data_IF_179761401375
#
_entry.id   IF_179761401375
#
_cell.length_a   1.000
_cell.length_b   1.000
_cell.length_c   1.000
_cell.angle_alpha   90.00
_cell.angle_beta   90.00
_cell.angle_gamma   90.00
#
_symmetry.space_group_name_H-M   'P 1'
#
loop_
_entity.id
_entity.type
_entity.pdbx_description
1 polymer ?
#
# COMPACT_ATOMS: atom_id res chain seq x y z
N UNK A 1 2.48 -15.77 -5.75
CA UNK A 1 1.79 -14.89 -5.03
C UNK A 1 0.52 -14.65 -5.89
N UNK A 2 -0.55 -15.74 -5.88
CA UNK A 2 -1.76 -15.16 -6.88
C UNK A 2 -2.77 -14.58 -5.77
N UNK A 3 -3.91 -14.41 -6.81
CA UNK A 3 -5.23 -13.51 -6.00
C UNK A 3 -5.74 -14.19 -5.12
N UNK A 4 -5.36 -15.77 -5.35
CA UNK A 4 -6.58 -16.71 -4.04
C UNK A 4 -5.99 -16.55 -2.99
N UNK A 5 -4.52 -16.84 -2.88
CA UNK A 5 -3.17 -16.64 -1.94
C UNK A 5 -3.60 -15.19 -1.34
N UNK A 6 -3.39 -14.24 -1.82
CA UNK A 6 -3.90 -12.92 -1.66
C UNK A 6 -5.02 -12.74 -0.63
N UNK A 7 -5.86 -13.26 -1.04
CA UNK A 7 -7.45 -13.32 -0.41
C UNK A 7 -7.67 -13.93 0.70
N UNK A 8 -7.15 -15.25 0.83
CA UNK A 8 -6.98 -16.02 2.12
C UNK A 8 -6.09 -15.23 2.87
N UNK A 9 -4.96 -14.52 2.63
CA UNK A 9 -4.02 -14.10 3.70
C UNK A 9 -4.98 -12.70 4.00
N UNK A 10 -5.66 -12.27 3.21
CA UNK A 10 -6.44 -10.88 4.25
C UNK A 10 -8.28 -11.05 4.80
N UNK A 11 -8.29 -12.38 5.00
CA UNK A 11 -9.83 -12.58 5.35
C UNK A 11 -9.47 -12.83 6.97
N UNK A 12 -8.95 -12.46 7.50
CA UNK A 12 -8.76 -12.57 8.99
C UNK A 12 -7.79 -11.00 9.33
N UNK A 13 -8.09 -10.43 8.79
CA UNK A 13 -7.96 -8.85 8.95
C UNK A 13 -9.48 -7.89 8.98
N UNK A 14 -9.56 -7.11 9.69
CA UNK A 14 -10.87 -6.13 10.19
C UNK A 14 -11.28 -5.67 8.53
N UNK A 15 -12.81 -5.56 8.47
CA UNK A 15 -13.38 -5.12 7.11
C UNK A 15 -12.88 -3.42 6.78
N UNK A 16 -12.39 -2.52 7.82
CA UNK A 16 -12.14 -1.56 7.69
C UNK A 16 -10.78 -1.29 7.55
N UNK A 17 -9.71 -1.82 7.62
CA UNK A 17 -8.02 -2.14 7.68
C UNK A 17 -7.34 -1.51 6.77
N UNK A 18 -6.56 -0.44 6.69
CA UNK A 18 -6.78 -0.23 5.12
C UNK A 18 -5.42 -1.14 4.59
N UNK A 19 -5.90 -1.33 3.39
CA UNK A 19 -4.46 -1.86 2.49
C UNK A 19 -3.72 -1.09 1.26
N UNK A 20 -1.99 -1.32 1.63
CA UNK A 20 -1.18 -0.65 1.53
C UNK A 20 -0.62 -1.39 -0.21
N UNK A 21 -0.93 -1.29 -1.11
CA UNK A 21 -0.58 -2.07 -2.62
C UNK A 21 1.01 -1.42 -2.40
N UNK A 22 1.95 -2.55 -2.73
CA UNK A 22 3.69 -2.44 -3.14
C UNK A 22 3.53 -2.56 -4.32
N UNK A 23 3.96 -2.21 -5.12
CA UNK A 23 4.17 -3.00 -6.63
C UNK A 23 5.90 -2.88 -7.22
N UNK A 24 6.24 -3.81 -7.48
CA UNK A 24 7.19 -3.87 -7.49
C UNK A 24 7.38 -3.93 -9.46
N UNK A 25 8.23 -2.79 -9.83
CA UNK A 25 7.91 -2.63 -11.28
C UNK A 25 7.28 -3.45 -12.48
N UNK A 26 5.89 -3.01 -12.71
CA UNK A 26 5.87 -4.03 -13.65
C UNK A 26 4.57 -3.47 -15.07
N UNK A 27 4.77 -3.34 -16.15
CA UNK A 27 4.16 -2.47 -17.10
C UNK A 27 2.47 -2.36 -17.13
N UNK A 28 1.77 -2.92 -16.43
CA UNK A 28 0.72 -2.89 -16.16
C UNK A 28 0.08 -2.65 -14.93
N UNK A 29 0.00 -1.50 -14.01
CA UNK A 29 -0.09 -0.95 -12.84
C UNK A 29 -1.94 -0.42 -12.74
N UNK A 30 -2.50 -1.68 -11.92
CA UNK A 30 -3.78 -1.10 -11.22
C UNK A 30 -3.97 -0.12 -10.82
N UNK A 31 -3.10 0.63 -10.38
CA UNK A 31 -2.44 1.62 -10.16
C UNK A 31 -2.94 2.91 -10.64
N UNK A 32 -3.72 2.97 -11.99
CA UNK A 32 -4.39 4.20 -12.79
C UNK A 32 -5.67 4.83 -11.69
N UNK A 33 -5.11 5.69 -11.76
CA UNK A 33 -6.06 7.05 -10.09
C UNK A 33 -5.87 6.09 -8.99
N UNK A 34 -4.80 5.86 -8.55
CA UNK A 34 -4.88 5.75 -7.52
C UNK A 34 -3.67 6.91 -6.88
N UNK A 35 -3.60 7.08 -5.32
CA UNK A 35 -2.03 8.28 -4.94
C UNK A 35 -1.69 7.30 -4.76
N UNK A 36 -0.03 8.23 -4.50
CA UNK A 36 1.20 7.54 -4.69
C UNK A 36 1.85 8.20 -3.76
N UNK A 37 1.97 7.34 -2.67
CA UNK A 37 2.80 8.42 -2.07
C UNK A 37 3.92 7.18 -1.00
N UNK A 38 4.65 7.71 0.11
CA UNK A 38 5.93 6.92 0.67
C UNK A 38 4.97 6.19 1.68
N UNK A 39 5.83 5.14 2.54
CA UNK A 39 5.53 4.25 3.68
C UNK A 39 6.50 3.93 4.00
N UNK A 40 6.89 4.02 5.69
CA UNK A 40 7.47 3.56 6.31
C UNK A 40 7.13 2.60 7.17
N UNK A 41 7.23 1.42 7.31
CA UNK A 41 6.48 0.51 8.13
C UNK A 41 7.55 0.67 9.57
N UNK A 42 6.76 1.24 10.49
CA UNK A 42 7.53 1.27 12.00
C UNK A 42 7.09 -0.20 12.51
N UNK A 43 6.19 -0.78 12.12
CA UNK A 43 5.98 -1.91 13.16
C UNK A 43 5.80 -2.70 11.94
N UNK A 44 5.05 -4.57 11.67
CA UNK A 44 4.70 -5.43 11.06
C UNK A 44 2.87 -5.05 10.72
N UNK A 45 2.68 -4.17 11.56
CA UNK A 45 1.32 -3.86 11.49
C UNK A 45 0.84 -2.20 11.24
N UNK A 46 1.93 -1.27 11.59
CA UNK A 46 1.60 0.07 11.59
C UNK A 46 3.20 0.61 10.39
N UNK A 47 2.85 1.70 9.93
CA UNK A 47 3.86 2.78 9.96
C UNK A 47 2.90 4.32 9.33
N UNK A 48 4.17 4.96 8.72
CA UNK A 48 3.95 6.58 8.27
C UNK A 48 4.03 6.57 7.12
N UNK A 49 2.42 7.17 6.39
CA UNK A 49 2.48 7.89 5.04
C UNK A 49 3.33 9.18 4.91
N UNK A 50 3.94 9.33 3.76
CA UNK A 50 4.84 10.55 3.75
C UNK A 50 4.08 10.82 1.97
N UNK A 51 3.66 12.36 2.15
CA UNK A 51 3.29 12.61 0.75
C UNK A 51 4.45 12.59 -0.50
N UNK A 52 4.08 12.57 -1.70
CA UNK A 52 4.94 12.85 -2.95
C UNK A 52 6.23 13.64 -2.78
N UNK A 53 5.61 14.43 -2.22
CA UNK A 53 6.26 16.28 -1.79
C UNK A 53 6.80 16.24 -0.36
N UNK A 54 6.30 15.57 0.32
CA UNK A 54 7.44 15.33 2.01
C UNK A 54 8.61 14.72 1.62
N UNK A 55 9.67 15.01 2.49
CA UNK A 55 10.92 14.64 3.02
C UNK A 55 10.62 13.00 3.50
N UNK A 56 11.01 12.21 3.02
CA UNK A 56 10.49 10.74 3.47
C UNK A 56 11.61 10.27 3.92
N UNK A 57 11.81 9.62 5.41
CA UNK A 57 13.12 9.10 6.10
C UNK A 57 13.83 7.65 4.77
N UNK A 58 14.58 7.61 5.37
CA UNK A 58 15.40 6.25 4.52
C UNK A 58 14.69 5.26 5.19
N UNK A 59 14.73 4.13 3.98
CA UNK A 59 13.90 3.05 4.54
C UNK A 59 12.64 2.65 3.83
N UNK A 60 11.95 4.25 4.00
CA UNK A 60 10.50 4.55 3.07
C UNK A 60 10.41 4.11 1.43
N UNK A 61 9.55 3.16 1.41
CA UNK A 61 9.27 2.75 -0.07
C UNK A 61 8.03 3.37 -0.56
N UNK A 62 7.87 2.85 -1.84
CA UNK A 62 6.76 3.95 -2.77
C UNK A 62 5.62 2.66 -2.34
N UNK A 63 4.62 3.35 -2.20
CA UNK A 63 3.13 2.95 -1.62
C UNK A 63 2.13 3.49 -2.57
N UNK A 64 1.22 2.57 -3.21
CA UNK A 64 -0.19 2.91 -3.83
C UNK A 64 -1.24 2.88 -2.74
N UNK A 65 -1.79 4.26 -2.38
CA UNK A 65 -3.15 3.98 -1.71
C UNK A 65 -4.46 3.98 -2.54
N UNK A 66 -5.24 3.23 -2.10
CA UNK A 66 -6.66 3.19 -2.97
C UNK A 66 -7.55 3.90 -2.09
N UNK A 67 -7.68 5.24 -2.43
CA UNK A 67 -9.19 5.76 -1.47
C UNK A 67 -10.67 4.95 -1.91
N UNK A 68 -10.79 4.55 -1.19
CA UNK A 68 -12.00 4.14 -1.15
C UNK A 68 -12.98 4.94 -1.52
N UNK A 69 -13.59 4.81 -2.06
CA UNK A 69 -14.83 5.57 -2.55
C UNK A 69 -16.09 5.21 -2.48
N UNK A 70 -16.56 5.72 -1.74
CA UNK A 70 -17.74 5.33 -0.78
C UNK A 70 -19.03 6.11 -1.77
#
# INVERSE_FOLDING_TARGET
MTVEELRTALAGLPGDMPVILVGEGGAYSPAAGVDVAQYLATSTWEGERYEQDEDAPDGARRAAYIAATW
#
